data_IF_961999216891
#
_entry.id   IF_961999216891
#
_cell.length_a   1.000
_cell.length_b   1.000
_cell.length_c   1.000
_cell.angle_alpha   90.00
_cell.angle_beta   90.00
_cell.angle_gamma   90.00
#
_symmetry.space_group_name_H-M   'P 1'
#
loop_
_entity.id
_entity.type
_entity.pdbx_description
1 polymer ?
#
# COMPACT_ATOMS: atom_id res chain seq x y z
N UNK A 1 22.23 -4.21 -4.58
CA UNK A 1 20.89 -4.34 -4.44
C UNK A 1 19.64 -3.90 -4.27
N UNK A 2 19.60 -2.19 -4.34
CA UNK A 2 18.72 -1.41 -5.03
C UNK A 2 18.45 -1.34 -6.59
N UNK A 3 19.66 -1.57 -6.90
CA UNK A 3 19.45 -1.75 -8.92
C UNK A 3 18.61 -3.08 -9.30
N UNK A 4 19.00 -4.37 -7.85
CA UNK A 4 18.25 -5.39 -8.76
C UNK A 4 16.49 -5.29 -8.46
N UNK A 5 16.09 -4.66 -7.13
CA UNK A 5 14.70 -4.22 -7.22
C UNK A 5 14.09 -3.85 -7.97
N UNK A 6 14.82 -2.73 -8.49
CA UNK A 6 14.55 -2.01 -9.94
C UNK A 6 14.06 -2.62 -10.91
N UNK A 7 15.03 -3.52 -11.38
CA UNK A 7 15.48 -4.93 -12.70
C UNK A 7 13.72 -5.53 -12.64
N UNK A 8 13.43 -5.79 -10.76
CA UNK A 8 12.23 -6.80 -11.28
C UNK A 8 10.77 -5.95 -11.52
N UNK A 9 11.55 -5.30 -10.74
CA UNK A 9 10.28 -4.03 -10.77
C UNK A 9 9.34 -3.52 -12.31
N UNK A 10 10.34 -3.08 -12.76
CA UNK A 10 10.55 -2.79 -14.44
C UNK A 10 10.20 -3.72 -15.23
N UNK A 11 10.61 -4.85 -15.05
CA UNK A 11 10.44 -6.30 -16.01
C UNK A 11 8.70 -6.36 -15.38
N UNK A 12 7.90 -6.09 -14.23
CA UNK A 12 6.82 -6.69 -14.03
C UNK A 12 5.87 -4.98 -14.58
N UNK A 13 6.78 -3.94 -14.81
CA UNK A 13 5.29 -2.72 -15.52
C UNK A 13 5.50 -2.74 -16.83
N UNK A 14 5.53 -3.64 -17.75
CA UNK A 14 5.55 -3.75 -18.72
C UNK A 14 4.07 -4.07 -19.26
N UNK A 15 3.29 -3.16 -19.43
CA UNK A 15 1.89 -3.10 -19.68
C UNK A 15 1.55 -1.82 -20.37
N UNK A 16 0.27 -1.81 -21.43
CA UNK A 16 -0.25 -1.20 -21.82
C UNK A 16 -0.94 0.67 -20.77
N UNK A 17 -0.14 1.49 -20.69
CA UNK A 17 -0.64 2.93 -19.98
C UNK A 17 -2.12 2.94 -19.92
N UNK A 18 -3.05 2.77 -20.75
CA UNK A 18 -4.23 3.26 -21.72
C UNK A 18 -4.88 1.65 -20.45
N UNK A 19 -4.64 0.72 -19.98
CA UNK A 19 -5.68 -0.43 -18.95
C UNK A 19 -5.19 -0.21 -17.88
N UNK A 20 -4.29 0.77 -17.28
CA UNK A 20 -3.81 0.78 -15.74
C UNK A 20 -4.90 1.46 -15.15
N UNK A 21 -5.55 3.26 -15.96
CA UNK A 21 -6.66 3.61 -15.14
C UNK A 21 -7.70 3.52 -15.29
N UNK A 22 -7.98 2.32 -15.87
CA UNK A 22 -9.15 1.76 -16.57
C UNK A 22 -9.16 0.49 -16.03
N UNK A 23 -8.41 -0.23 -15.15
CA UNK A 23 -8.67 -1.34 -14.15
C UNK A 23 -7.53 -1.15 -13.38
N UNK A 24 -7.10 -0.39 -11.97
CA UNK A 24 -5.96 -0.36 -11.64
C UNK A 24 -5.67 -1.43 -11.01
N UNK A 25 -7.07 -1.99 -9.65
CA UNK A 25 -7.32 -3.21 -9.25
C UNK A 25 -6.68 -4.22 -9.68
N UNK A 26 -7.39 -4.66 -11.18
CA UNK A 26 -5.92 -6.02 -12.14
C UNK A 26 -4.69 -5.64 -11.98
N UNK A 27 -4.78 -4.18 -12.68
CA UNK A 27 -3.23 -4.16 -12.89
C UNK A 27 -2.14 -4.47 -11.37
N UNK A 28 -2.72 -3.85 -10.63
CA UNK A 28 -1.94 -3.87 -9.04
C UNK A 28 -1.29 -5.39 -8.88
N UNK A 29 -2.80 -6.42 -8.95
CA UNK A 29 -2.99 -7.52 -8.62
C UNK A 29 -1.72 -8.23 -9.18
N UNK A 30 -1.88 -8.58 -10.55
CA UNK A 30 -0.83 -8.81 -11.83
C UNK A 30 0.32 -8.31 -11.37
N UNK A 31 0.81 -7.29 -10.98
CA UNK A 31 2.32 -6.71 -10.90
C UNK A 31 2.67 -6.98 -9.78
N UNK A 32 1.62 -7.75 -8.69
CA UNK A 32 2.70 -8.40 -7.29
C UNK A 32 2.54 -9.58 -7.52
N UNK A 33 1.42 -10.29 -8.28
CA UNK A 33 1.70 -11.89 -8.78
C UNK A 33 3.04 -12.00 -9.28
N UNK A 34 3.56 -10.99 -10.71
CA UNK A 34 4.64 -11.18 -11.22
C UNK A 34 5.87 -10.79 -10.28
N UNK A 35 5.86 -9.97 -9.55
CA UNK A 35 6.75 -9.52 -8.43
C UNK A 35 7.13 -10.28 -7.74
N UNK A 36 6.17 -11.31 -7.36
CA UNK A 36 6.10 -12.33 -6.21
C UNK A 36 6.81 -13.40 -6.84
N UNK A 37 5.92 -14.01 -8.17
CA UNK A 37 7.09 -15.31 -8.50
C UNK A 37 8.73 -14.60 -8.80
N UNK A 38 9.18 -13.65 -9.93
CA UNK A 38 10.66 -13.82 -9.70
C UNK A 38 11.38 -13.21 -8.22
N UNK A 39 10.38 -12.81 -7.31
CA UNK A 39 11.35 -12.54 -6.24
C UNK A 39 11.51 -14.11 -5.58
N UNK A 40 10.42 -15.05 -5.84
CA UNK A 40 10.67 -16.42 -5.02
C UNK A 40 11.98 -16.76 -5.81
N UNK A 41 11.70 -17.57 -7.38
CA UNK A 41 12.76 -17.80 -7.92
C UNK A 41 14.69 -17.18 -7.52
N UNK A 42 13.86 -15.73 -7.35
CA UNK A 42 15.53 -14.94 -6.61
C UNK A 42 15.87 -15.74 -5.52
N UNK A 43 14.89 -15.63 -4.47
CA UNK A 43 14.92 -16.34 -3.09
C UNK A 43 15.45 -17.83 -3.22
N UNK A 44 15.19 -18.76 -4.20
CA UNK A 44 15.43 -19.76 -4.01
C UNK A 44 17.31 -19.99 -4.43
N UNK A 45 17.74 -19.30 -5.16
CA UNK A 45 18.90 -19.37 -6.05
C UNK A 45 19.83 -18.86 -4.68
N UNK A 46 19.22 -17.89 -4.17
CA UNK A 46 20.03 -17.01 -2.71
C UNK A 46 20.35 -17.84 -1.82
N UNK A 47 19.57 -18.42 -1.24
CA UNK A 47 19.64 -19.57 -0.01
C UNK A 47 19.60 -20.98 -0.21
N UNK A 48 19.67 -21.42 -1.25
CA UNK A 48 20.05 -22.79 -1.89
C UNK A 48 21.45 -22.85 -1.53
N UNK A 49 22.78 -22.18 -0.87
CA UNK A 49 23.45 -22.78 -0.58
C UNK A 49 23.43 -23.00 1.28
N UNK A 50 22.67 -22.20 1.61
CA UNK A 50 22.80 -22.45 3.30
C UNK A 50 21.65 -23.37 3.39
N UNK A 51 20.67 -23.52 2.81
CA UNK A 51 19.40 -24.73 3.43
C UNK A 51 19.96 -25.74 3.01
N UNK A 52 21.48 -26.20 2.17
CA UNK A 52 22.13 -27.25 1.74
C UNK A 52 23.42 -28.05 2.72
N UNK A 53 23.86 -26.56 3.47
CA UNK A 53 24.97 -26.66 4.43
C UNK A 53 24.30 -26.93 5.50
N UNK A 54 23.32 -26.68 5.94
CA UNK A 54 21.92 -26.30 7.27
C UNK A 54 23.00 -25.12 8.54
N UNK A 55 22.37 -25.61 9.71
CA UNK A 55 22.67 -24.66 10.79
C UNK A 55 23.28 -25.22 11.76
N UNK A 56 24.39 -24.62 12.70
CA UNK A 56 24.71 -25.32 13.46
C UNK A 56 24.06 -25.80 15.02
N UNK A 57 23.05 -25.15 15.40
CA UNK A 57 21.58 -24.66 16.63
C UNK A 57 20.87 -24.32 15.98
N UNK A 58 19.66 -24.14 16.54
CA UNK A 58 18.66 -23.94 16.47
C UNK A 58 18.75 -22.35 16.21
N UNK A 59 19.28 -21.81 17.55
CA UNK A 59 19.11 -19.93 17.38
C UNK A 59 19.86 -19.44 16.38
N UNK A 60 20.77 -20.04 15.83
CA UNK A 60 21.27 -19.78 14.17
C UNK A 60 19.92 -19.80 13.18
N UNK A 61 19.51 -21.20 13.27
CA UNK A 61 18.01 -21.16 12.35
C UNK A 61 17.06 -20.26 12.91
N UNK A 62 16.83 -19.83 13.53
CA UNK A 62 16.00 -18.68 14.00
C UNK A 62 16.19 -17.48 13.50
N UNK A 63 17.58 -16.81 14.10
CA UNK A 63 17.97 -15.77 13.52
C UNK A 63 18.25 -15.70 12.30
N UNK A 64 18.62 -16.76 11.54
CA UNK A 64 18.74 -16.47 10.20
C UNK A 64 16.92 -16.13 9.24
N UNK A 65 16.10 -17.21 10.07
CA UNK A 65 14.93 -17.38 9.53
C UNK A 65 14.31 -15.82 9.81
N UNK A 66 14.41 -15.30 10.73
CA UNK A 66 14.07 -13.90 11.22
C UNK A 66 14.62 -12.78 10.12
N UNK A 67 16.02 -13.59 9.93
CA UNK A 67 16.04 -12.24 8.73
C UNK A 67 15.52 -12.01 7.59
N UNK A 68 15.08 -13.56 7.01
CA UNK A 68 14.30 -13.86 5.66
C UNK A 68 13.23 -12.99 5.92
N UNK A 69 12.11 -13.66 6.86
CA UNK A 69 10.74 -12.61 7.09
C UNK A 69 11.56 -11.58 7.37
N UNK A 70 11.84 -10.70 8.09
CA UNK A 70 11.87 -8.78 8.17
C UNK A 70 12.21 -8.71 6.96
N UNK A 71 13.30 -9.17 6.04
CA UNK A 71 13.49 -9.03 4.46
C UNK A 71 12.29 -8.85 3.66
N UNK A 72 11.27 -10.13 3.77
CA UNK A 72 10.11 -10.33 3.05
C UNK A 72 9.29 -9.17 3.35
N UNK A 73 8.79 -9.07 4.63
CA UNK A 73 7.95 -7.87 4.97
C UNK A 73 8.72 -6.39 4.20
N UNK A 74 9.55 -6.08 4.68
CA UNK A 74 10.26 -4.77 4.48
C UNK A 74 10.15 -4.65 2.80
N UNK A 75 10.33 -5.74 2.05
CA UNK A 75 10.25 -5.97 0.75
C UNK A 75 8.66 -5.47 0.00
N UNK A 76 7.59 -6.35 0.98
CA UNK A 76 6.21 -6.33 0.32
C UNK A 76 5.78 -4.98 0.39
N UNK A 77 5.92 -4.45 1.88
CA UNK A 77 5.56 -2.58 2.18
C UNK A 77 6.22 -2.02 0.71
N UNK A 78 7.19 -2.22 0.77
CA UNK A 78 7.51 -0.68 -0.49
C UNK A 78 7.67 -1.31 -1.96
N UNK A 79 7.47 -2.63 -2.02
CA UNK A 79 6.66 -2.55 -3.63
C UNK A 79 5.14 -2.77 -3.49
N UNK A 80 4.41 -2.51 -2.66
CA UNK A 80 3.07 -1.60 -2.74
C UNK A 80 3.11 -0.62 -2.69
N UNK A 81 4.03 0.23 -2.25
CA UNK A 81 3.65 1.67 -2.49
C UNK A 81 4.13 2.19 -3.42
N UNK A 82 5.19 1.60 -4.08
CA UNK A 82 5.60 1.63 -5.50
C UNK A 82 4.73 1.29 -6.54
N UNK A 83 4.34 0.35 -6.63
CA UNK A 83 3.00 0.16 -7.26
C UNK A 83 2.36 0.81 -7.11
N UNK A 84 1.41 1.31 -6.24
CA UNK A 84 0.56 2.70 -5.84
C UNK A 84 0.84 3.63 -6.52
N UNK A 85 2.14 4.26 -6.51
CA UNK A 85 3.31 5.69 -6.38
C UNK A 85 2.23 5.55 -8.56
N UNK A 86 3.11 4.37 -8.97
CA UNK A 86 3.03 3.91 -10.42
C UNK A 86 1.70 4.17 -11.14
N UNK A 87 0.94 3.19 -10.19
CA UNK A 87 -0.60 3.59 -10.79
C UNK A 87 -1.33 5.30 -10.66
N UNK A 88 -0.97 5.58 -9.80
CA UNK A 88 -1.40 6.91 -10.08
C UNK A 88 -0.66 8.19 -10.72
N UNK A 89 0.62 7.66 -10.53
CA UNK A 89 1.24 8.50 -12.28
C UNK A 89 0.34 8.93 -13.16
N UNK A 90 0.31 7.26 -13.46
CA UNK A 90 -0.40 7.14 -14.84
C UNK A 90 -1.85 7.59 -14.79
N UNK A 91 -2.51 7.94 -13.54
CA UNK A 91 -4.21 8.04 -13.72
C UNK A 91 -3.46 9.70 -13.91
N UNK A 92 -2.52 10.22 -14.12
CA UNK A 92 -2.75 11.83 -13.52
C UNK A 92 -2.94 12.26 -12.23
N UNK A 93 -2.83 11.83 -10.74
CA UNK A 93 -3.26 12.12 -9.90
C UNK A 93 -1.82 12.96 -9.33
N UNK A 94 -1.78 14.45 -8.82
CA UNK A 94 -1.05 15.18 -8.20
C UNK A 94 -1.03 14.41 -6.47
N UNK A 95 0.48 14.10 -6.14
CA UNK A 95 0.20 13.31 -4.68
C UNK A 95 2.05 13.48 -4.26
N UNK A 96 2.30 13.70 -3.30
CA UNK A 96 3.52 13.24 -2.90
C UNK A 96 3.73 12.52 -1.42
N UNK A 97 4.86 11.76 -1.52
CA UNK A 97 5.36 10.75 -0.81
C UNK A 97 5.88 11.31 0.40
N UNK A 98 5.62 10.36 1.79
CA UNK A 98 6.60 10.79 3.07
C UNK A 98 6.60 12.09 3.30
N UNK A 99 5.59 12.87 3.19
CA UNK A 99 5.23 14.03 3.80
C UNK A 99 5.58 14.22 4.98
N UNK A 100 6.56 15.04 5.81
CA UNK A 100 6.25 15.27 6.89
C UNK A 100 5.38 15.91 7.45
N UNK A 101 4.84 15.42 8.54
CA UNK A 101 3.32 15.67 9.28
C UNK A 101 3.54 15.89 10.76
N UNK A 102 2.52 16.05 11.45
CA UNK A 102 2.52 16.67 12.69
C UNK A 102 3.68 15.64 13.46
N UNK A 103 3.93 15.96 14.47
CA UNK A 103 5.28 14.88 15.37
C UNK A 103 6.06 14.08 14.44
N UNK A 104 6.95 14.93 13.46
CA UNK A 104 7.26 14.08 12.10
C UNK A 104 7.05 12.88 11.84
N UNK A 105 5.59 12.83 11.78
CA UNK A 105 4.77 11.52 11.02
C UNK A 105 5.09 11.73 9.92
N UNK A 106 4.82 10.46 8.86
CA UNK A 106 5.24 10.55 7.53
C UNK A 106 3.84 9.83 7.01
N UNK A 107 2.93 10.11 6.21
CA UNK A 107 2.57 9.06 5.68
C UNK A 107 2.75 8.94 4.22
N UNK A 108 2.00 7.58 3.60
CA UNK A 108 2.63 6.79 2.46
C UNK A 108 2.41 8.02 1.94
N UNK A 109 1.41 8.51 1.73
CA UNK A 109 0.78 9.46 0.14
C UNK A 109 0.05 10.77 0.62
N UNK A 110 0.47 11.96 0.60
CA UNK A 110 -0.68 13.04 0.09
C UNK A 110 -1.21 13.72 -0.90
N UNK A 111 -2.39 14.13 -0.91
CA UNK A 111 -3.29 14.88 -2.36
C UNK A 111 -3.58 15.56 -2.25
N UNK A 112 -3.39 16.94 -2.83
CA UNK A 112 -2.40 17.01 -3.86
C UNK A 112 -0.96 17.05 -3.67
N UNK A 113 -0.38 17.91 -2.73
CA UNK A 113 0.92 17.98 -2.04
C UNK A 113 1.26 17.98 -0.69
N UNK A 114 2.33 18.34 -0.20
CA UNK A 114 2.88 18.52 1.48
C UNK A 114 2.49 20.43 1.33
N UNK A 115 3.09 21.19 0.47
CA UNK A 115 2.49 22.15 0.33
C UNK A 115 0.70 22.73 0.59
N UNK A 116 0.11 21.99 -0.18
CA UNK A 116 -1.12 22.21 0.19
C UNK A 116 -1.37 21.58 1.40
N UNK A 117 -0.94 20.43 1.99
CA UNK A 117 -1.26 20.60 3.52
C UNK A 117 -0.77 21.21 4.32
N UNK A 118 0.58 21.73 3.93
CA UNK A 118 1.00 23.22 5.08
C UNK A 118 0.13 24.52 5.10
N UNK A 119 -0.62 24.56 3.89
CA UNK A 119 -1.30 25.85 3.89
C UNK A 119 -2.35 25.47 4.60
N UNK A 120 -2.76 26.57 5.78
CA UNK A 120 -3.88 26.15 6.61
C UNK A 120 -5.38 27.77 5.67
N UNK A 121 -4.78 28.05 4.39
CA UNK A 121 -5.69 28.44 3.49
C UNK A 121 -6.80 27.51 2.65
N UNK A 122 -5.48 26.46 2.35
CA UNK A 122 -6.12 25.06 1.27
C UNK A 122 -7.12 24.55 2.04
N UNK A 123 -8.53 24.21 1.42
CA UNK A 123 -9.81 23.69 2.37
C UNK A 123 -9.01 22.11 2.67
N UNK A 124 -9.24 21.61 4.34
CA UNK A 124 -9.01 20.52 4.17
C UNK A 124 -9.69 19.32 3.86
N UNK A 125 -10.72 19.50 3.67
CA UNK A 125 -11.53 18.72 2.65
C UNK A 125 -11.33 18.52 1.24
N UNK A 126 -10.05 18.58 0.62
CA UNK A 126 -9.84 18.80 -0.44
C UNK A 126 -8.41 18.05 -0.76
N UNK A 127 -8.10 17.98 0.62
CA UNK A 127 -7.00 16.97 1.30
C UNK A 127 -7.14 15.63 1.19
N UNK A 128 -6.43 14.45 0.93
CA UNK A 128 -6.82 13.08 1.45
C UNK A 128 -5.18 12.57 1.83
N UNK A 129 -5.44 11.83 2.36
CA UNK A 129 -4.32 11.38 3.38
C UNK A 129 -4.72 9.48 2.83
N UNK A 130 -3.45 8.58 2.38
CA UNK A 130 -3.28 7.21 2.44
C UNK A 130 -2.22 6.55 2.57
N UNK A 131 -2.56 5.64 3.86
CA UNK A 131 -1.71 4.92 4.37
C UNK A 131 -1.18 3.58 3.35
N UNK A 132 -0.35 3.18 3.32
CA UNK A 132 -0.32 1.86 2.32
C UNK A 132 0.35 0.43 3.00
N UNK A 133 -0.34 -0.89 3.51
CA UNK A 133 -0.09 -1.28 4.61
C UNK A 133 -0.19 -3.10 4.06
N UNK A 134 0.67 -3.72 3.76
CA UNK A 134 0.29 -5.21 2.99
C UNK A 134 -0.66 -5.88 4.10
N UNK A 135 -0.64 -5.44 5.08
CA UNK A 135 -1.40 -6.59 6.14
C UNK A 135 -1.83 -5.39 7.17
N UNK A 136 -3.22 -4.71 6.87
CA UNK A 136 -3.41 -3.86 8.17
C UNK A 136 -3.31 -4.31 9.75
N UNK A 137 -3.89 -5.53 10.32
CA UNK A 137 -4.03 -6.18 11.64
C UNK A 137 -4.41 -5.08 12.31
N UNK A 138 -3.75 -4.81 13.62
CA UNK A 138 -3.43 -3.54 14.77
C UNK A 138 -2.80 -2.69 14.42
N UNK A 139 -1.89 -2.70 12.85
CA UNK A 139 -1.35 -1.64 12.09
C UNK A 139 -2.25 -0.47 11.43
N UNK A 140 -3.38 -0.56 11.24
CA UNK A 140 -4.30 0.55 10.60
C UNK A 140 -4.49 1.59 11.89
N UNK A 141 -3.80 1.54 13.07
CA UNK A 141 -4.50 2.19 14.07
C UNK A 141 -3.13 3.61 14.49
N UNK A 142 -2.04 3.50 13.70
CA UNK A 142 -0.86 3.64 13.29
C UNK A 142 -1.28 4.98 12.40
N UNK A 143 -2.01 5.07 10.99
CA UNK A 143 -2.63 5.62 10.17
C UNK A 143 -3.74 7.20 10.95
N UNK A 144 -3.81 6.88 12.52
CA UNK A 144 -5.24 7.47 12.75
C UNK A 144 -4.44 9.16 13.34
N UNK A 145 -3.29 8.99 13.88
CA UNK A 145 -2.37 10.36 14.09
C UNK A 145 -1.05 10.54 12.84
N UNK A 146 -1.66 10.22 11.82
CA UNK A 146 -1.10 10.56 10.18
C UNK A 146 -1.69 12.03 10.05
N UNK A 147 -1.08 12.66 9.90
CA UNK A 147 -1.77 13.67 8.77
C UNK A 147 -3.30 14.61 9.60
N UNK A 148 -2.90 15.14 10.88
CA UNK A 148 -3.92 15.30 11.65
C UNK A 148 -5.32 16.36 11.09
N UNK A 149 -4.76 17.21 9.91
CA UNK A 149 -5.78 17.94 9.16
C UNK A 149 -6.87 17.17 8.48
N UNK A 150 -6.32 16.30 8.19
CA UNK A 150 -7.30 15.73 7.34
C UNK A 150 -8.14 14.33 8.10
N UNK A 151 -9.30 14.82 8.36
CA UNK A 151 -10.70 14.35 9.07
C UNK A 151 -10.27 12.39 9.01
N UNK A 152 -10.74 12.03 7.18
CA UNK A 152 -11.21 10.92 6.58
C UNK A 152 -9.77 10.78 6.52
N UNK A 153 -9.54 9.30 7.28
CA UNK A 153 -8.03 8.64 6.86
C UNK A 153 -8.44 7.23 5.80
N UNK A 154 -7.79 7.24 4.36
CA UNK A 154 -7.54 6.07 3.60
C UNK A 154 -6.63 5.16 3.53
N UNK A 155 -6.88 3.74 3.66
CA UNK A 155 -6.37 2.47 4.39
C UNK A 155 -6.33 1.99 3.55
N UNK A 156 -5.07 1.52 2.36
CA UNK A 156 -5.29 0.39 1.24
C UNK A 156 -4.33 -0.82 2.31
N UNK A 157 -5.27 -2.07 1.86
CA UNK A 157 -4.21 -2.87 2.39
C UNK A 157 -4.24 -4.05 1.20
N UNK A 158 -3.90 -5.04 1.00
CA UNK A 158 -3.95 -6.26 0.46
C UNK A 158 -4.01 -7.08 1.25
N UNK A 159 -4.90 -6.84 2.70
CA UNK A 159 -5.38 -8.39 3.40
C UNK A 159 -6.50 -8.61 3.29
N UNK A 160 -6.68 -9.78 2.87
CA UNK A 160 -8.08 -10.65 2.16
C UNK A 160 -9.12 -10.36 3.52
N UNK A 161 -9.59 -9.97 3.88
CA UNK A 161 -10.50 -9.66 5.29
C UNK A 161 -9.70 -9.22 6.44
N UNK A 162 -10.82 -8.45 7.14
CA UNK A 162 -10.47 -8.28 9.01
C UNK A 162 -12.00 -8.79 9.50
N UNK A 163 -11.63 -8.99 10.65
CA UNK A 163 -12.74 -8.96 11.80
C UNK A 163 -13.86 -8.14 11.59
N UNK A 164 -15.18 -8.40 11.59
CA UNK A 164 -16.47 -7.58 12.21
C UNK A 164 -15.68 -6.11 12.70
N UNK A 165 -15.41 -6.51 13.82
CA UNK A 165 -15.51 -5.38 15.10
C UNK A 165 -13.59 -4.87 14.44
N UNK A 166 -13.47 -5.34 13.53
CA UNK A 166 -11.92 -4.26 13.53
C UNK A 166 -12.78 -3.66 12.21
N UNK A 167 -13.87 -3.86 11.16
CA UNK A 167 -14.34 -2.76 10.33
C UNK A 167 -15.17 -2.27 11.03
N UNK A 168 -16.03 -2.27 12.51
CA UNK A 168 -16.53 -1.70 12.88
C UNK A 168 -15.89 -0.44 13.40
N UNK A 169 -14.35 -0.65 13.91
CA UNK A 169 -13.90 0.39 14.94
C UNK A 169 -13.25 0.70 13.77
N UNK A 170 -12.85 0.86 12.75
CA UNK A 170 -12.31 1.53 11.44
C UNK A 170 -13.44 2.46 10.88
N UNK A 171 -14.51 2.35 10.74
CA UNK A 171 -15.65 2.67 10.08
C UNK A 171 -15.84 4.07 11.73
N UNK A 172 -15.38 3.70 12.59
CA UNK A 172 -16.10 5.51 13.56
C UNK A 172 -15.39 6.10 13.71
N UNK A 173 -13.57 5.40 13.54
CA UNK A 173 -12.83 6.20 13.11
C UNK A 173 -12.71 6.96 12.55
N UNK A 174 -12.87 6.90 11.49
CA UNK A 174 -13.33 7.63 10.44
C UNK A 174 -11.93 7.29 9.27
N UNK A 175 -11.90 5.90 9.17
CA UNK A 175 -10.74 5.08 8.36
C UNK A 175 -11.54 4.69 7.41
N UNK A 176 -11.67 5.15 5.95
CA UNK A 176 -12.31 3.97 4.80
C UNK A 176 -10.98 3.28 4.44
N UNK A 177 -11.27 2.10 4.50
CA UNK A 177 -10.37 0.89 4.06
C UNK A 177 -11.05 0.93 2.10
N UNK A 178 -9.70 0.68 1.80
CA UNK A 178 -9.27 0.84 0.22
C UNK A 178 -8.45 -0.87 0.12
N UNK A 179 -9.18 -1.37 -0.95
CA UNK A 179 -9.09 -2.72 -1.34
C UNK A 179 -8.86 -2.98 -2.74
N UNK A 180 -7.83 -3.95 -2.92
CA UNK A 180 -8.86 -4.78 -4.48
C UNK A 180 -9.57 -4.80 -4.84
N UNK A 181 -10.45 -4.99 -5.34
CA UNK A 181 -11.88 -5.15 -5.58
C UNK A 181 -12.21 -6.52 -5.56
N UNK A 182 -11.36 -7.11 -6.26
CA UNK A 182 -11.96 -8.77 -6.19
C UNK A 182 -11.79 -9.29 -4.63
N UNK A 183 -11.09 -8.38 -3.92
CA UNK A 183 -10.84 -9.08 -2.22
C UNK A 183 -12.08 -8.42 -1.35
N UNK A 184 -13.24 -7.49 -2.02
CA UNK A 184 -14.30 -6.98 -1.61
C UNK A 184 -15.02 -7.81 -0.80
N UNK A 185 -14.95 -9.19 -1.48
CA UNK A 185 -15.61 -10.54 -1.58
C UNK A 185 -15.74 -11.11 0.25
N UNK A 186 -14.29 -10.71 0.66
CA UNK A 186 -13.70 -11.28 1.60
C UNK A 186 -14.09 -10.70 2.75
N UNK A 187 -14.75 -9.41 2.94
CA UNK A 187 -14.48 -9.10 4.14
C UNK A 187 -16.63 -9.09 4.53
N UNK A 188 -17.18 -8.72 5.78
CA UNK A 188 -18.58 -8.96 6.26
C UNK A 188 -19.26 -8.13 5.45
N UNK A 189 -20.46 -8.71 4.69
CA UNK A 189 -21.44 -8.16 3.80
C UNK A 189 -21.89 -6.78 4.32
N UNK A 190 -22.35 -7.11 5.80
CA UNK A 190 -22.38 -5.68 6.33
C UNK A 190 -21.39 -4.07 6.04
N UNK A 191 -20.46 -4.47 5.39
CA UNK A 191 -19.57 -3.28 5.39
C UNK A 191 -18.86 -3.25 4.12
N UNK A 192 -19.43 -4.19 3.12
CA UNK A 192 -18.76 -4.50 1.76
C UNK A 192 -18.89 -3.14 0.50
N UNK A 193 -20.06 -2.76 1.26
CA UNK A 193 -20.31 -1.17 0.62
C UNK A 193 -19.57 -0.04 0.84
N UNK A 194 -18.90 0.16 2.27
CA UNK A 194 -18.65 0.76 2.70
C UNK A 194 -16.37 0.99 2.73
N UNK A 195 -16.38 -0.61 1.78
CA UNK A 195 -15.23 -0.63 1.51
C UNK A 195 -14.84 0.09 0.00
N UNK A 196 -13.58 1.00 0.42
CA UNK A 196 -12.99 1.71 -1.36
C UNK A 196 -12.69 0.33 -2.15
N UNK A 197 -12.96 0.42 -3.78
CA UNK A 197 -12.00 -0.58 -4.68
C UNK A 197 -11.54 0.79 -5.09
N UNK A 198 -9.89 -0.03 -5.22
CA UNK A 198 -8.89 1.27 -5.86
C UNK A 198 -8.93 2.20 -7.02
N UNK A 199 -10.24 1.25 -8.04
CA UNK A 199 -10.50 2.31 -9.19
C UNK A 199 -11.52 3.43 -8.36
N UNK A 200 -12.48 2.83 -7.71
CA UNK A 200 -13.42 3.89 -7.13
C UNK A 200 -12.21 5.04 -6.40
N UNK A 201 -11.40 4.37 -5.45
CA UNK A 201 -10.21 5.89 -5.04
C UNK A 201 -9.60 6.73 -5.90
N UNK A 202 -8.92 6.42 -6.63
CA UNK A 202 -8.62 6.74 -7.92
C UNK A 202 -9.00 7.99 -8.54
N UNK A 203 -10.44 7.61 -9.07
CA UNK A 203 -11.33 8.42 -9.58
C UNK A 203 -11.79 9.61 -8.61
N UNK A 204 -12.13 9.04 -7.18
CA UNK A 204 -12.36 10.12 -6.11
C UNK A 204 -11.33 10.52 -5.76
N UNK A 205 -10.13 10.54 -5.91
CA UNK A 205 -8.82 11.64 -5.89
C UNK A 205 -8.85 12.43 -7.35
N UNK A 206 -9.05 12.00 -8.33
CA UNK A 206 -9.20 13.03 -9.56
C UNK A 206 -10.39 13.72 -9.77
N UNK A 207 -11.36 13.42 -8.83
CA UNK A 207 -12.75 14.37 -9.21
C UNK A 207 -12.49 15.50 -7.97
N UNK A 208 -11.80 15.00 -6.72
CA UNK A 208 -11.34 16.26 -5.91
C UNK A 208 -10.58 17.33 -6.46
N UNK A 209 -9.70 16.68 -7.05
CA UNK A 209 -8.26 17.57 -8.19
C UNK A 209 -8.37 18.87 -9.28
N UNK A 210 -9.91 18.21 -9.49
CA UNK A 210 -10.26 18.72 -10.76
C UNK A 210 -11.43 19.89 -10.55
N UNK A 211 -11.50 19.88 -9.42
CA UNK A 211 -12.49 21.19 -7.71
C UNK A 211 -11.43 22.46 -8.22
N UNK A 212 -10.41 22.08 -7.91
CA UNK A 212 -9.34 22.77 -7.29
C UNK A 212 -8.52 23.84 -8.88
#
# INVERSE_FOLDING_TARGET
>A
RRQRQMCIRDRAHKINKNTICSEPDKQLLAWIDTEYELFRAFEAKLYDPVLKTGFSDIESLISYSNQILNRRKSRAGKSLEHHLETIFKFCDLKFETQVITEEHKKPDFIFPDGASYHNFEFPADDLICLGAKTTCKDRWRQILNEADRIPVKHLFTLQQGVSKNQLAEMYREKVCLVVPKPYIRYFDESFQDKIMPLNVFTGFVKAKQNRL
#
